data_IF_136297749507
#
_entry.id   IF_136297749507
#
_cell.length_a   1.000
_cell.length_b   1.000
_cell.length_c   1.000
_cell.angle_alpha   90.00
_cell.angle_beta   90.00
_cell.angle_gamma   90.00
#
_symmetry.space_group_name_H-M   'P 1'
#
loop_
_entity.id
_entity.type
_entity.pdbx_description
1 polymer ?
#
# COMPACT_ATOMS: atom_id res chain seq x y z
N UNK A 1 -21.40 3.74 -14.07
CA UNK A 1 -20.53 3.64 -12.77
C UNK A 1 -20.28 1.82 -13.09
N UNK A 2 -19.35 1.33 -13.75
CA UNK A 2 -18.78 0.32 -13.96
C UNK A 2 -18.06 -0.08 -13.15
N UNK A 3 -18.08 -0.87 -12.19
CA UNK A 3 -17.12 -1.37 -10.96
C UNK A 3 -17.17 -2.99 -11.25
N UNK A 4 -16.77 -3.36 -11.95
CA UNK A 4 -16.44 -4.64 -11.64
C UNK A 4 -15.69 -5.15 -10.71
N UNK A 5 -15.99 -6.50 -9.82
CA UNK A 5 -15.58 -7.24 -8.53
C UNK A 5 -14.43 -8.06 -9.04
N UNK A 6 -13.52 -8.21 -8.85
CA UNK A 6 -13.11 -9.27 -8.82
C UNK A 6 -12.58 -10.55 -8.28
N UNK A 7 -12.77 -11.81 -8.44
CA UNK A 7 -12.66 -12.94 -7.32
C UNK A 7 -11.08 -12.97 -7.20
N UNK A 8 -10.57 -12.94 -5.87
CA UNK A 8 -9.77 -13.38 -5.43
C UNK A 8 -9.77 -15.09 -4.44
N UNK A 9 -9.01 -15.78 -4.63
CA UNK A 9 -8.48 -17.04 -3.93
C UNK A 9 -8.50 -16.91 -2.43
N UNK A 10 -9.20 -17.55 -1.49
CA UNK A 10 -9.23 -17.63 -0.29
C UNK A 10 -7.48 -17.73 -0.14
N UNK A 11 -7.02 -16.97 1.05
CA UNK A 11 -5.48 -17.09 1.05
C UNK A 11 -4.33 -16.36 0.15
N UNK A 12 -4.65 -15.94 -0.59
CA UNK A 12 -3.88 -15.78 -2.10
C UNK A 12 -3.38 -14.06 -1.86
N UNK A 13 -2.44 -13.96 -0.85
CA UNK A 13 -1.81 -12.15 -0.85
C UNK A 13 -1.41 -11.98 -2.02
N UNK A 14 -0.52 -12.93 -2.90
CA UNK A 14 0.34 -12.72 -3.80
C UNK A 14 -0.72 -12.35 -5.32
N UNK A 15 -1.69 -12.79 -5.46
CA UNK A 15 -2.77 -12.41 -5.96
C UNK A 15 -3.02 -10.80 -5.80
N UNK A 16 -3.58 -11.08 -4.70
CA UNK A 16 -3.96 -8.99 -4.09
C UNK A 16 -2.52 -8.17 -4.79
N UNK A 17 -2.92 -6.73 -5.09
CA UNK A 17 -1.47 -6.38 -5.66
C UNK A 17 -1.23 -5.00 -4.41
N UNK A 18 -2.32 -4.86 -3.72
CA UNK A 18 -2.37 -4.20 -2.56
C UNK A 18 -1.20 -4.65 -1.64
N UNK A 19 -1.21 -5.97 -1.41
CA UNK A 19 -0.10 -6.56 -0.49
C UNK A 19 1.54 -5.90 -0.65
N UNK A 20 1.52 -5.27 -2.40
CA UNK A 20 2.92 -5.27 -2.45
C UNK A 20 2.98 -3.80 -2.33
N UNK A 21 1.93 -3.21 -2.01
CA UNK A 21 1.77 -1.63 -1.58
C UNK A 21 2.23 -1.56 -0.19
N UNK A 22 1.53 -2.53 0.92
CA UNK A 22 1.60 -2.69 2.19
C UNK A 22 3.10 -2.99 2.29
N UNK A 23 3.85 -3.66 1.65
CA UNK A 23 5.19 -4.07 1.87
C UNK A 23 6.08 -2.57 1.59
N UNK A 24 5.78 -2.19 0.34
CA UNK A 24 6.52 -0.58 0.45
C UNK A 24 6.34 0.04 1.15
N UNK A 25 4.71 0.82 2.11
CA UNK A 25 4.49 1.67 2.62
C UNK A 25 5.29 1.28 4.14
N UNK A 26 5.12 -0.54 4.57
CA UNK A 26 6.04 -0.94 5.34
C UNK A 26 7.84 -0.27 5.60
N UNK A 27 8.26 -0.43 4.56
CA UNK A 27 9.70 -0.17 4.44
C UNK A 27 9.91 1.25 4.39
N UNK A 28 9.13 2.09 3.76
CA UNK A 28 9.46 3.29 4.07
C UNK A 28 8.87 4.14 5.67
N UNK A 29 7.65 3.63 5.84
CA UNK A 29 7.20 4.95 7.06
C UNK A 29 7.20 4.10 8.37
N UNK A 30 7.17 3.08 8.27
CA UNK A 30 6.85 1.76 9.98
C UNK A 30 8.12 0.83 10.36
N UNK A 31 9.22 0.81 9.12
CA UNK A 31 9.95 0.14 9.35
C UNK A 31 11.19 0.21 10.56
N UNK A 32 11.12 -0.51 11.15
CA UNK A 32 11.85 -0.77 12.31
C UNK A 32 11.66 0.66 13.47
N UNK A 33 10.46 1.68 13.22
CA UNK A 33 10.39 2.97 13.89
C UNK A 33 9.03 2.94 15.02
N UNK A 34 9.55 3.10 16.32
CA UNK A 34 8.73 3.23 17.13
C UNK A 34 7.75 4.29 17.27
N UNK A 35 6.74 4.53 17.35
CA UNK A 35 5.33 5.69 17.37
C UNK A 35 5.15 5.94 18.86
N UNK A 36 4.99 6.76 19.53
CA UNK A 36 4.53 7.09 20.82
C UNK A 36 3.15 6.96 20.79
N UNK A 37 2.53 8.06 19.68
CA UNK A 37 1.37 8.15 19.64
C UNK A 37 0.78 7.64 18.55
N UNK A 38 -0.56 7.30 18.50
CA UNK A 38 -1.18 7.01 17.15
C UNK A 38 -1.20 8.20 16.11
N UNK A 39 -1.23 9.03 16.78
CA UNK A 39 -1.22 10.42 15.59
C UNK A 39 0.34 10.03 14.59
N UNK A 40 0.72 10.16 15.03
CA UNK A 40 2.30 9.93 15.09
C UNK A 40 2.66 9.06 13.87
N UNK A 41 1.78 7.92 14.09
CA UNK A 41 1.68 6.23 12.76
C UNK A 41 0.82 6.91 11.94
N UNK A 42 0.00 7.67 12.28
CA UNK A 42 -1.13 8.01 11.26
C UNK A 42 -0.16 9.16 10.03
N UNK A 43 0.22 10.52 10.54
CA UNK A 43 1.41 11.19 10.02
C UNK A 43 2.13 10.25 9.11
N UNK A 44 2.83 9.69 9.63
CA UNK A 44 3.65 8.76 9.00
C UNK A 44 3.80 8.46 7.64
N UNK A 45 2.35 7.34 7.83
CA UNK A 45 1.47 7.23 6.63
C UNK A 45 1.01 7.50 5.98
N UNK A 46 0.33 8.97 5.82
CA UNK A 46 -0.16 9.99 5.04
C UNK A 46 0.56 10.80 4.19
N UNK A 47 2.05 10.78 4.71
CA UNK A 47 3.29 11.28 4.60
C UNK A 47 3.81 10.86 3.67
N UNK A 48 4.15 9.30 3.70
CA UNK A 48 4.03 8.33 2.52
C UNK A 48 3.06 8.24 1.57
N UNK A 49 2.04 8.17 2.09
CA UNK A 49 0.95 7.86 0.60
C UNK A 49 0.96 9.43 0.19
N UNK A 50 0.77 10.28 0.28
CA UNK A 50 0.53 11.68 -0.08
C UNK A 50 2.27 12.17 -1.42
N UNK A 51 3.24 11.26 -1.54
CA UNK A 51 4.33 10.76 -2.35
C UNK A 51 3.84 9.60 -3.81
N UNK A 52 3.11 9.65 -3.31
CA UNK A 52 2.70 8.52 -3.92
C UNK A 52 0.77 9.07 -5.07
N UNK A 53 0.44 9.84 -4.11
CA UNK A 53 -0.69 10.76 -4.95
C UNK A 53 -1.18 10.71 -6.10
N UNK A 54 -0.01 11.41 -6.88
CA UNK A 54 0.03 11.32 -8.26
C UNK A 54 0.48 10.32 -8.95
N UNK A 55 -0.29 9.69 -10.38
CA UNK A 55 0.59 8.82 -11.03
C UNK A 55 1.95 8.89 -11.03
N UNK A 56 2.13 7.45 -10.89
CA UNK A 56 3.98 6.67 -10.44
C UNK A 56 3.83 5.67 -11.20
N UNK A 57 5.24 5.45 -11.43
CA UNK A 57 5.81 4.56 -12.66
C UNK A 57 5.81 2.94 -11.31
N UNK A 58 6.20 3.27 -9.93
CA UNK A 58 6.66 2.54 -9.35
C UNK A 58 4.86 1.50 -8.72
N UNK A 59 3.92 2.23 -8.38
CA UNK A 59 2.80 2.02 -7.96
C UNK A 59 1.89 1.39 -9.40
N UNK A 60 2.27 1.57 -10.53
CA UNK A 60 1.95 0.83 -11.94
C UNK A 60 2.25 -0.26 -11.98
N UNK A 61 4.03 -0.57 -11.34
CA UNK A 61 4.44 -1.74 -11.48
C UNK A 61 4.23 -2.65 -10.22
N UNK A 62 3.68 -2.36 -9.02
CA UNK A 62 3.55 -2.89 -8.18
C UNK A 62 1.85 -3.28 -8.25
N UNK A 63 0.82 -2.47 -8.67
CA UNK A 63 -0.61 -2.85 -8.86
C UNK A 63 -0.61 -3.70 -10.77
N UNK A 64 0.35 -4.28 -11.03
CA UNK A 64 -0.16 -5.18 -11.97
C UNK A 64 -0.53 -6.66 -11.63
N UNK A 65 -1.55 -6.93 -11.97
CA UNK A 65 -2.55 -8.40 -11.55
C UNK A 65 -1.70 -8.70 -12.78
N UNK A 66 -0.94 -10.45 -12.67
CA UNK A 66 -0.18 -11.20 -12.96
C UNK A 66 -1.08 -12.61 -12.70
#
# INVERSE_FOLDING_TARGET
TDIDLLFLPPYSPELNPIERVWKLVKKHATHNRYFQLLSDLKSALSDEFGKHFKPNEELRKLCVMT
#
